data_IF_729689834797
#
_entry.id   IF_729689834797
#
_cell.length_a   1.000
_cell.length_b   1.000
_cell.length_c   1.000
_cell.angle_alpha   90.00
_cell.angle_beta   90.00
_cell.angle_gamma   90.00
#
_symmetry.space_group_name_H-M   'P 1'
#
loop_
_entity.id
_entity.type
_entity.pdbx_description
1 polymer ?
#
# COMPACT_ATOMS: atom_id res chain seq x y z
N UNK A 1 -5.06 35.79 -24.60
CA UNK A 1 -5.82 36.14 -23.23
C UNK A 1 -5.08 35.84 -21.86
N UNK A 2 -3.86 36.49 -20.84
CA UNK A 2 -3.45 36.22 -19.90
C UNK A 2 -4.59 35.91 -19.12
N UNK A 3 -4.00 34.20 -18.50
CA UNK A 3 -5.07 34.20 -17.19
C UNK A 3 -5.95 33.15 -17.84
N UNK A 4 -5.93 32.98 -19.15
CA UNK A 4 -6.86 31.70 -19.06
C UNK A 4 -6.04 30.13 -19.06
N UNK A 5 -6.56 29.30 -17.66
CA UNK A 5 -5.88 28.16 -17.12
C UNK A 5 -6.74 26.80 -18.49
N UNK A 6 -6.24 26.34 -19.17
CA UNK A 6 -6.45 25.12 -19.65
C UNK A 6 -6.36 23.94 -18.87
N UNK A 7 -5.83 24.16 -17.97
CA UNK A 7 -6.27 22.60 -17.03
C UNK A 7 -6.42 23.28 -15.67
N UNK A 8 -8.39 22.50 -15.31
CA UNK A 8 -8.12 22.65 -13.68
C UNK A 8 -7.51 21.40 -12.99
N UNK A 9 -7.37 22.00 -11.63
CA UNK A 9 -6.20 21.39 -11.16
C UNK A 9 -6.93 20.91 -10.57
N UNK A 10 -6.44 19.23 -10.16
CA UNK A 10 -7.10 17.75 -9.60
C UNK A 10 -7.95 18.64 -8.32
N UNK A 11 -9.34 17.83 -8.10
CA UNK A 11 -9.59 17.96 -6.48
C UNK A 11 -9.05 17.36 -5.90
N UNK A 12 -8.59 16.44 -5.42
CA UNK A 12 -7.44 16.14 -4.28
C UNK A 12 -6.52 15.33 -6.00
N UNK A 13 -5.13 15.84 -5.67
CA UNK A 13 -3.87 15.32 -6.77
C UNK A 13 -3.79 13.49 -6.26
N UNK A 14 -2.55 13.15 -6.93
CA UNK A 14 -2.26 11.72 -7.08
C UNK A 14 -1.19 11.71 -5.67
N UNK A 15 -1.25 12.87 -5.12
CA UNK A 15 0.11 12.35 -3.63
C UNK A 15 -1.27 12.04 -2.60
N UNK A 16 -2.91 12.76 -2.55
CA UNK A 16 -3.52 12.37 -1.77
C UNK A 16 -4.24 10.79 -2.26
N UNK A 17 -4.29 10.39 -3.12
CA UNK A 17 -4.56 9.24 -3.79
C UNK A 17 -3.60 8.26 -3.53
N UNK A 18 -1.89 8.61 -2.98
CA UNK A 18 -0.91 7.67 -2.95
C UNK A 18 -1.64 7.43 -1.18
N UNK A 19 -1.48 8.89 -0.31
CA UNK A 19 -1.57 8.80 1.18
C UNK A 19 -2.71 7.88 1.15
N UNK A 20 -4.13 8.07 0.95
CA UNK A 20 -5.41 7.36 1.13
C UNK A 20 -5.01 5.94 0.95
N UNK A 21 -4.31 5.10 0.38
CA UNK A 21 -4.25 3.72 0.28
C UNK A 21 -3.36 3.27 1.39
N UNK A 22 -2.16 4.70 1.57
CA UNK A 22 -1.57 4.03 2.72
C UNK A 22 -1.73 3.79 4.26
N UNK A 23 -2.63 5.05 4.32
CA UNK A 23 -3.62 4.99 5.76
C UNK A 23 -4.18 4.26 6.45
N UNK A 24 -4.93 3.36 6.45
CA UNK A 24 -5.27 1.88 6.77
C UNK A 24 -4.14 1.00 7.60
N UNK A 25 -2.54 1.22 6.81
CA UNK A 25 -2.10 -0.23 6.64
C UNK A 25 -0.84 -0.17 7.91
N UNK A 26 -0.80 0.91 8.81
CA UNK A 26 -0.08 0.58 9.76
C UNK A 26 1.34 1.12 9.63
N UNK A 27 1.54 2.01 8.70
CA UNK A 27 3.12 2.10 8.48
C UNK A 27 2.77 3.64 9.11
N UNK A 28 4.53 4.10 8.97
CA UNK A 28 5.32 5.56 8.76
C UNK A 28 5.33 6.01 7.50
N UNK A 29 4.10 6.47 7.31
CA UNK A 29 4.28 7.58 5.76
C UNK A 29 4.57 8.81 6.00
N UNK A 30 5.33 9.23 5.47
CA UNK A 30 6.17 10.34 4.84
C UNK A 30 5.64 11.15 3.75
N UNK A 31 4.72 12.53 4.06
CA UNK A 31 4.61 12.93 2.99
C UNK A 31 5.87 14.30 2.79
N UNK A 32 6.49 14.20 1.65
CA UNK A 32 8.12 14.68 1.21
C UNK A 32 7.50 15.96 1.03
N UNK A 33 7.38 17.21 1.90
CA UNK A 33 6.67 18.00 1.67
C UNK A 33 7.32 19.38 2.10
N UNK A 34 7.15 20.95 2.54
CA UNK A 34 7.44 21.94 2.89
C UNK A 34 6.50 21.85 4.36
N UNK A 35 5.00 21.24 4.27
CA UNK A 35 4.23 21.06 5.07
C UNK A 35 2.83 21.30 4.69
N UNK A 36 2.42 21.85 3.45
CA UNK A 36 1.45 22.39 2.79
C UNK A 36 0.34 20.82 2.32
N UNK A 37 1.33 19.87 1.56
CA UNK A 37 0.57 19.27 1.31
C UNK A 37 0.19 18.11 2.18
N UNK A 38 0.76 17.86 3.12
CA UNK A 38 0.46 16.95 4.55
C UNK A 38 -0.81 17.86 5.08
N UNK A 39 -0.95 19.75 5.40
CA UNK A 39 -1.97 20.01 5.62
C UNK A 39 -3.30 19.51 4.88
N UNK A 40 -3.05 20.04 3.32
CA UNK A 40 -3.89 19.39 2.68
C UNK A 40 -4.86 17.84 3.06
N UNK A 41 -3.74 16.99 2.53
CA UNK A 41 -3.92 15.91 2.78
C UNK A 41 -4.42 15.14 3.69
N UNK A 42 -4.24 15.24 5.17
CA UNK A 42 -4.95 15.00 6.33
C UNK A 42 -6.06 16.05 7.32
N UNK A 43 -5.83 17.39 6.36
CA UNK A 43 -7.19 17.91 6.58
C UNK A 43 -8.46 18.22 5.90
N UNK A 44 -8.18 17.87 4.54
CA UNK A 44 -9.19 18.00 3.84
C UNK A 44 -9.37 16.69 2.91
N UNK A 45 -8.24 16.09 2.27
CA UNK A 45 -7.93 14.82 1.33
C UNK A 45 -8.25 13.52 2.11
N UNK A 46 -8.19 13.40 2.96
CA UNK A 46 -8.52 12.43 4.09
C UNK A 46 -9.50 12.30 4.87
N UNK A 47 -10.81 11.82 4.60
CA UNK A 47 -11.42 11.95 5.47
C UNK A 47 -11.98 11.11 6.52
N UNK A 48 -10.91 10.41 6.67
CA UNK A 48 -10.66 9.71 7.90
C UNK A 48 -9.95 9.53 9.10
N UNK A 49 -9.46 11.14 8.33
CA UNK A 49 -7.87 11.54 9.92
C UNK A 49 -9.39 11.72 11.63
N UNK A 50 -10.15 12.08 11.14
CA UNK A 50 -11.07 12.54 12.43
C UNK A 50 -11.80 11.35 12.91
N UNK A 51 -11.23 9.96 12.03
CA UNK A 51 -12.63 8.98 12.92
C UNK A 51 -12.28 7.79 13.79
N UNK A 52 -10.57 8.13 14.58
CA UNK A 52 -10.21 7.60 15.67
C UNK A 52 -9.45 6.19 15.32
N UNK A 53 -9.86 5.86 13.91
CA UNK A 53 -9.16 4.64 13.68
C UNK A 53 -7.93 4.63 13.06
N UNK A 54 -6.67 5.18 12.91
CA UNK A 54 -5.57 5.92 12.24
C UNK A 54 -4.37 4.44 13.10
N UNK A 55 -5.06 3.41 11.84
CA UNK A 55 -3.63 2.56 11.55
C UNK A 55 -2.39 2.83 10.96
N UNK A 56 -2.11 3.99 9.84
CA UNK A 56 -0.82 4.39 9.82
C UNK A 56 -0.39 6.31 10.34
N UNK A 57 0.69 6.43 10.64
CA UNK A 57 1.74 7.44 11.29
C UNK A 57 2.08 8.03 10.07
N UNK A 58 1.10 9.57 9.94
CA UNK A 58 1.37 10.20 8.65
C UNK A 58 2.29 12.02 9.52
N UNK A 59 3.46 11.91 9.04
CA UNK A 59 4.12 13.28 9.12
C UNK A 59 4.41 13.85 7.69
N UNK A 60 4.47 15.28 8.01
CA UNK A 60 5.32 16.05 6.45
C UNK A 60 7.02 15.67 6.82
N UNK A 61 7.71 16.08 6.52
CA UNK A 61 9.09 16.07 5.94
C UNK A 61 9.41 17.68 6.07
N UNK A 62 8.90 18.47 6.19
CA UNK A 62 9.20 19.87 6.37
C UNK A 62 10.33 20.49 5.54
N UNK A 63 10.43 20.01 4.17
CA UNK A 63 11.58 20.53 3.44
C UNK A 63 11.37 22.01 3.32
N UNK A 64 12.63 22.66 3.77
CA UNK A 64 13.35 24.08 3.42
C UNK A 64 13.83 24.64 2.28
N UNK A 65 13.93 25.73 1.72
CA UNK A 65 14.69 25.87 0.91
C UNK A 65 16.42 25.22 0.92
N UNK A 66 17.02 25.49 1.87
CA UNK A 66 18.16 24.90 2.00
C UNK A 66 18.51 22.97 1.59
N UNK A 67 16.96 22.46 1.94
CA UNK A 67 17.39 21.46 1.37
C UNK A 67 16.80 21.08 0.14
N UNK A 68 16.25 22.00 -0.75
CA UNK A 68 16.34 22.14 -1.67
C UNK A 68 17.84 22.33 -2.91
N UNK A 69 18.61 22.98 -2.18
CA UNK A 69 19.88 23.08 -2.48
C UNK A 69 20.90 22.54 -2.06
N UNK A 70 20.84 21.76 -0.74
CA UNK A 70 21.66 20.62 -0.69
C UNK A 70 21.68 19.37 -0.68
N UNK A 71 20.65 19.10 -0.53
CA UNK A 71 19.20 17.55 -0.63
C UNK A 71 19.73 17.25 0.90
N UNK A 72 19.02 16.53 1.10
CA UNK A 72 18.57 15.97 2.83
C UNK A 72 18.24 14.84 3.05
N UNK A 73 18.07 14.02 2.16
CA UNK A 73 17.87 12.63 2.23
C UNK A 73 17.79 11.85 4.00
N UNK A 74 19.58 11.97 3.96
CA UNK A 74 19.98 11.54 5.14
C UNK A 74 19.72 11.97 6.72
N UNK A 75 18.92 13.57 6.33
CA UNK A 75 18.51 13.97 7.70
C UNK A 75 16.81 13.99 7.89
N UNK A 76 16.37 13.25 6.74
CA UNK A 76 14.91 12.94 6.42
C UNK A 76 14.90 11.59 6.92
N UNK A 77 15.79 11.04 6.62
CA UNK A 77 16.08 9.19 6.98
C UNK A 77 16.23 9.57 8.90
N UNK A 78 16.48 10.45 9.53
CA UNK A 78 17.46 10.29 10.50
C UNK A 78 15.84 10.39 11.56
N UNK A 79 15.14 11.72 11.01
CA UNK A 79 13.56 12.12 11.59
C UNK A 79 12.90 10.48 11.25
N UNK A 80 13.07 10.06 10.68
CA UNK A 80 12.23 9.06 10.67
C UNK A 80 12.39 7.89 11.62
N UNK A 81 13.90 7.69 11.42
CA UNK A 81 14.49 6.99 12.56
C UNK A 81 13.90 7.12 13.95
N UNK A 82 13.98 8.33 14.26
CA UNK A 82 13.57 9.07 15.30
C UNK A 82 11.87 8.45 15.82
N UNK A 83 11.26 9.20 14.37
CA UNK A 83 9.94 8.70 14.75
C UNK A 83 9.22 7.18 15.05
N UNK A 84 10.34 6.12 14.71
CA UNK A 84 10.04 4.43 14.61
C UNK A 84 10.62 4.02 16.22
N UNK A 85 11.27 5.18 16.87
CA UNK A 85 11.39 4.69 18.75
C UNK A 85 9.93 5.27 19.37
N UNK A 86 9.07 6.02 18.72
CA UNK A 86 8.23 6.20 19.70
C UNK A 86 7.05 5.54 18.84
N UNK A 87 6.84 5.27 17.32
CA UNK A 87 5.82 4.32 17.04
C UNK A 87 6.31 3.63 16.35
N UNK A 88 5.12 2.20 16.74
CA UNK A 88 5.40 1.05 15.85
C UNK A 88 4.75 1.22 14.61
N UNK A 89 5.51 0.72 13.66
CA UNK A 89 5.06 0.39 12.39
C UNK A 89 5.74 -0.79 11.57
N UNK A 90 4.71 -1.35 10.77
CA UNK A 90 5.48 -2.56 10.02
C UNK A 90 5.96 -2.21 8.79
N UNK A 91 6.01 -0.59 8.19
CA UNK A 91 6.90 -0.39 7.25
C UNK A 91 7.15 1.35 7.06
N UNK A 92 7.61 1.63 6.31
CA UNK A 92 8.03 2.95 5.83
C UNK A 92 7.21 3.02 4.71
N UNK A 93 6.67 4.44 4.46
CA UNK A 93 6.39 5.02 2.66
C UNK A 93 6.63 6.66 3.15
N UNK A 94 7.29 6.67 1.50
CA UNK A 94 7.94 8.45 1.36
C UNK A 94 6.96 8.28 0.33
N UNK A 95 6.25 9.68 0.37
CA UNK A 95 5.30 10.29 -1.14
C UNK A 95 5.41 11.25 -1.51
N UNK A 96 5.83 11.20 -2.62
CA UNK A 96 6.54 12.82 -3.67
C UNK A 96 5.07 13.58 -3.54
N UNK A 97 6.09 14.99 -3.88
CA UNK A 97 4.80 16.54 -3.83
C UNK A 97 5.20 16.99 -4.96
N UNK A 98 5.01 18.37 -5.26
CA UNK A 98 5.43 19.17 -6.50
C UNK A 98 7.05 19.72 -6.31
N UNK A 99 7.07 19.53 -4.89
CA UNK A 99 8.63 20.05 -4.35
C UNK A 99 9.68 19.55 -4.88
N UNK A 100 9.46 18.14 -3.62
CA UNK A 100 10.63 16.42 -4.73
C UNK A 100 10.66 16.54 -6.21
N UNK A 101 9.69 17.04 -6.72
CA UNK A 101 9.30 16.30 -8.10
C UNK A 101 10.06 17.26 -8.86
N UNK A 102 10.24 18.96 -8.40
CA UNK A 102 10.65 19.73 -8.74
C UNK A 102 12.05 20.20 -8.74
N UNK A 103 12.45 19.47 -7.22
CA UNK A 103 14.33 19.48 -7.10
C UNK A 103 14.53 18.21 -7.65
N UNK A 104 14.15 16.96 -8.27
CA UNK A 104 15.03 16.10 -8.79
C UNK A 104 14.60 14.95 -7.81
N UNK A 105 14.40 15.23 -6.46
CA UNK A 105 14.61 13.74 -5.40
C UNK A 105 14.80 12.33 -6.33
N UNK A 106 15.38 11.51 -5.66
CA UNK A 106 16.07 10.13 -6.34
C UNK A 106 15.06 9.38 -5.41
N UNK A 107 14.25 8.94 -5.16
CA UNK A 107 12.91 7.81 -5.00
C UNK A 107 13.72 6.62 -4.93
N UNK A 108 14.39 5.70 -5.83
CA UNK A 108 14.59 4.51 -5.86
C UNK A 108 15.97 4.83 -5.06
N UNK A 109 16.80 5.84 -4.98
CA UNK A 109 18.00 5.85 -4.06
C UNK A 109 17.28 5.69 -2.53
N UNK A 110 16.40 6.91 -2.23
CA UNK A 110 15.88 6.87 -1.12
C UNK A 110 15.17 5.46 -0.66
N UNK A 111 14.73 4.99 -1.56
CA UNK A 111 13.99 3.73 -0.70
C UNK A 111 14.86 2.49 -0.44
N UNK A 112 16.24 2.65 -0.97
CA UNK A 112 17.24 1.63 -0.65
C UNK A 112 17.78 2.14 0.65
N UNK A 113 18.24 3.85 0.71
CA UNK A 113 18.96 4.40 1.62
C UNK A 113 18.03 3.93 3.22
N UNK A 114 16.36 4.24 3.32
CA UNK A 114 15.13 4.01 3.89
C UNK A 114 15.21 2.44 3.91
N UNK A 115 15.42 1.54 3.45
CA UNK A 115 15.54 0.43 4.11
C UNK A 115 16.68 -0.05 4.90
N UNK A 116 17.78 0.11 4.79
CA UNK A 116 19.15 0.17 5.13
C UNK A 116 18.81 0.52 6.61
N UNK A 117 18.61 2.20 6.78
CA UNK A 117 18.73 2.73 7.79
C UNK A 117 17.36 2.65 8.83
N UNK A 118 16.65 2.22 8.15
CA UNK A 118 14.91 2.10 9.20
C UNK A 118 14.96 0.78 9.61
N UNK A 119 15.05 -0.30 8.75
CA UNK A 119 15.31 -1.87 9.22
C UNK A 119 13.87 -2.02 8.97
N UNK A 120 13.34 -1.21 8.07
CA UNK A 120 11.78 -1.91 7.93
C UNK A 120 11.73 -1.37 6.50
N UNK A 121 11.23 -2.68 5.63
CA UNK A 121 10.34 -2.35 4.38
C UNK A 121 10.36 -0.82 3.81
N UNK A 122 10.72 0.13 3.14
CA UNK A 122 10.80 1.08 2.34
C UNK A 122 10.25 1.24 1.13
N UNK A 123 8.86 1.51 0.98
CA UNK A 123 8.06 1.82 -0.10
C UNK A 123 8.23 3.58 -0.51
N UNK A 124 8.34 3.80 -1.63
CA UNK A 124 8.38 5.16 -2.42
C UNK A 124 7.36 5.51 -3.23
N UNK A 125 6.67 6.36 -3.30
CA UNK A 125 5.79 6.72 -4.22
C UNK A 125 6.06 8.06 -4.99
N UNK A 126 6.76 8.47 -6.10
CA UNK A 126 7.42 9.40 -6.90
C UNK A 126 5.69 10.60 -7.58
N UNK A 127 5.10 10.41 -6.63
CA UNK A 127 3.74 11.41 -6.96
C UNK A 127 4.39 12.90 -6.92
N UNK A 128 3.67 13.33 -7.75
CA UNK A 128 4.05 14.77 -8.10
C UNK A 128 3.20 16.31 -7.43
N UNK A 129 1.88 15.78 -7.40
CA UNK A 129 1.28 16.28 -7.01
C UNK A 129 0.35 17.44 -8.35
N UNK A 130 0.43 16.83 -9.26
CA UNK A 130 0.07 17.58 -10.58
C UNK A 130 -1.50 16.23 -11.64
N UNK A 131 -0.97 15.02 -10.93
CA UNK A 131 -1.64 13.87 -11.43
C UNK A 131 -3.56 13.66 -11.00
N UNK A 132 -4.27 13.02 -11.36
CA UNK A 132 -5.36 13.22 -10.52
C UNK A 132 -4.97 11.76 -9.93
N UNK A 133 -6.09 11.75 -8.87
CA UNK A 133 -6.33 10.97 -7.40
C UNK A 133 -6.11 9.37 -8.21
N UNK A 134 -6.81 8.78 -8.83
CA UNK A 134 -6.75 7.60 -9.23
C UNK A 134 -5.17 7.03 -9.71
N UNK A 135 -4.85 8.27 -10.47
CA UNK A 135 -3.32 7.92 -11.14
C UNK A 135 -2.37 7.53 -9.60
N UNK A 136 -2.62 8.22 -8.34
CA UNK A 136 -1.52 8.05 -7.07
C UNK A 136 -1.65 6.73 -6.59
N UNK A 137 -3.46 6.57 -6.51
CA UNK A 137 -3.89 5.19 -6.11
C UNK A 137 -3.24 4.22 -6.42
N UNK A 138 -3.22 4.06 -7.94
CA UNK A 138 -2.87 2.91 -9.00
C UNK A 138 -1.19 2.83 -8.45
N UNK A 139 -0.73 3.91 -8.65
CA UNK A 139 0.97 3.38 -8.22
C UNK A 139 1.46 2.79 -7.04
N UNK A 140 0.31 3.42 -6.25
CA UNK A 140 0.29 2.89 -4.70
C UNK A 140 0.36 1.09 -4.95
N UNK A 141 -0.99 1.20 -4.73
CA UNK A 141 -1.68 -0.42 -5.34
C UNK A 141 -0.29 -1.30 -5.82
N UNK A 142 0.60 -0.48 -6.86
CA UNK A 142 1.50 -1.72 -7.54
C UNK A 142 2.28 -1.38 -7.05
N UNK A 143 3.39 -0.50 -6.49
CA UNK A 143 4.10 -0.50 -5.18
C UNK A 143 4.13 -1.12 -3.67
N UNK A 144 3.26 -1.57 -3.67
CA UNK A 144 2.69 -2.47 -2.29
C UNK A 144 2.83 -3.54 -2.80
N UNK A 145 2.15 -3.86 -4.17
CA UNK A 145 1.91 -5.42 -4.54
C UNK A 145 3.27 -5.77 -4.60
N UNK A 146 4.40 -5.17 -5.58
CA UNK A 146 5.47 -5.20 -5.77
C UNK A 146 6.33 -5.49 -4.65
N UNK A 147 6.18 -4.84 -3.78
CA UNK A 147 7.17 -5.03 -2.35
C UNK A 147 6.76 -6.35 -1.56
N UNK A 148 5.41 -6.66 -1.24
CA UNK A 148 4.98 -7.27 -0.05
C UNK A 148 4.16 -8.36 -0.95
N UNK A 149 3.60 -8.48 -1.55
CA UNK A 149 3.33 -9.53 -2.09
C UNK A 149 3.68 -10.85 -2.55
N UNK A 150 3.20 -12.30 -1.39
CA UNK A 150 4.11 -13.58 -1.16
C UNK A 150 2.91 -14.17 -2.02
N UNK A 151 4.16 -15.09 -2.98
CA UNK A 151 3.70 -16.41 -3.72
C UNK A 151 3.10 -17.80 -2.93
N UNK A 152 1.89 -17.99 -3.30
CA UNK A 152 1.31 -19.12 -3.07
C UNK A 152 2.06 -20.03 -2.19
N UNK A 153 3.81 -20.27 -2.58
CA UNK A 153 4.70 -21.43 -2.05
C UNK A 153 5.61 -20.88 -0.76
N UNK A 154 5.34 -19.80 -0.38
CA UNK A 154 6.11 -18.80 0.36
C UNK A 154 5.86 -18.85 2.32
N UNK A 155 4.68 -19.62 2.16
CA UNK A 155 4.18 -19.63 3.69
C UNK A 155 4.72 -20.95 4.28
N UNK A 156 5.82 -21.48 3.56
CA UNK A 156 6.07 -22.57 4.89
C UNK A 156 7.12 -22.65 5.30
N UNK A 157 8.14 -20.92 5.28
CA UNK A 157 9.03 -21.19 6.22
C UNK A 157 9.39 -19.88 7.17
N UNK A 158 8.38 -19.38 7.62
CA UNK A 158 8.42 -18.70 9.01
C UNK A 158 7.93 -18.87 10.13
N UNK A 159 7.80 -20.55 10.12
CA UNK A 159 7.42 -21.34 11.55
C UNK A 159 8.90 -22.28 11.73
N UNK A 160 9.87 -22.18 12.08
CA UNK A 160 10.66 -22.76 13.55
C UNK A 160 11.95 -22.08 13.33
N UNK A 161 11.65 -21.49 15.18
CA UNK A 161 12.51 -21.23 16.47
C UNK A 161 13.85 -21.76 16.55
N UNK A 162 15.19 -21.31 16.33
CA UNK A 162 16.45 -22.09 16.81
C UNK A 162 15.89 -22.82 17.94
N UNK A 163 15.95 -23.96 17.99
CA UNK A 163 16.44 -24.49 19.09
C UNK A 163 17.42 -25.75 18.85
N UNK A 164 18.64 -25.88 19.25
CA UNK A 164 19.58 -27.42 19.27
C UNK A 164 18.95 -28.35 20.27
N UNK A 165 18.93 -29.59 19.52
CA UNK A 165 20.66 -29.87 19.15
C UNK A 165 20.70 -31.80 18.67
N UNK A 166 21.51 -32.16 18.29
CA UNK A 166 21.71 -33.69 18.28
C UNK A 166 21.12 -34.65 17.50
N UNK A 167 21.45 -36.23 16.65
CA UNK A 167 21.25 -36.81 15.86
C UNK A 167 21.53 -38.15 16.45
N UNK A 168 20.32 -38.99 15.64
CA UNK A 168 20.34 -40.40 15.18
C UNK A 168 19.65 -41.34 16.00
N UNK A 169 18.78 -42.10 15.34
CA UNK A 169 18.19 -43.51 15.33
C UNK A 169 17.37 -43.42 13.99
N UNK A 170 17.19 -44.46 13.21
CA UNK A 170 17.07 -45.02 11.66
C UNK A 170 15.01 -45.70 11.60
N UNK A 171 14.67 -45.27 11.39
CA UNK A 171 13.85 -46.59 11.18
C UNK A 171 12.19 -45.98 10.19
N UNK A 172 12.28 -46.86 8.65
CA UNK A 172 11.27 -47.28 7.87
C UNK A 172 10.42 -46.40 7.51
N UNK A 173 10.50 -46.21 5.61
CA UNK A 173 9.07 -45.97 5.29
C UNK A 173 7.96 -46.57 5.30
N UNK A 174 6.82 -45.93 5.26
CA UNK A 174 5.54 -45.74 4.61
C UNK A 174 4.97 -45.04 3.77
N UNK A 175 4.21 -45.23 2.65
CA UNK A 175 3.65 -44.53 2.10
C UNK A 175 1.95 -44.31 2.62
N UNK A 176 2.13 -43.46 2.92
CA UNK A 176 0.28 -42.99 3.17
C UNK A 176 0.19 -41.65 2.41
N UNK A 177 -0.05 -42.02 0.94
CA UNK A 177 -1.06 -40.89 0.38
C UNK A 177 -2.04 -40.53 1.01
N UNK A 178 -2.38 -39.85 1.68
CA UNK A 178 -3.86 -39.51 1.99
C UNK A 178 -3.96 -37.71 1.18
N UNK A 179 -4.01 -37.46 -0.09
CA UNK A 179 -4.60 -36.67 -0.48
C UNK A 179 -5.97 -36.09 0.01
N UNK A 180 -6.06 -35.61 1.02
CA UNK A 180 -7.52 -34.60 1.46
C UNK A 180 -7.63 -33.90 0.54
N UNK A 181 -8.44 -33.62 -0.48
CA UNK A 181 -8.92 -32.57 -1.42
C UNK A 181 -9.47 -31.47 -0.43
N UNK A 182 -9.05 -30.72 0.52
CA UNK A 182 -9.36 -29.40 0.87
C UNK A 182 -9.94 -28.91 -0.04
N UNK A 183 -11.00 -28.36 -0.06
CA UNK A 183 -11.91 -27.53 -0.85
C UNK A 183 -11.31 -26.21 -0.97
N UNK A 184 -11.18 -26.07 -2.40
CA UNK A 184 -10.41 -24.96 -2.03
C UNK A 184 -10.89 -23.26 -1.58
N UNK A 185 -10.32 -22.54 -0.97
CA UNK A 185 -11.06 -21.24 -0.54
C UNK A 185 -11.29 -20.26 -1.14
N UNK A 186 -12.70 -19.93 -1.44
CA UNK A 186 -12.87 -18.45 -2.51
C UNK A 186 -12.93 -16.94 -1.92
N UNK A 187 -11.77 -16.60 -2.18
CA UNK A 187 -11.33 -15.36 -1.65
C UNK A 187 -11.45 -13.92 -3.06
N UNK A 188 -12.43 -13.25 -2.99
CA UNK A 188 -12.43 -11.92 -3.57
C UNK A 188 -11.94 -11.31 -3.48
N UNK A 189 -10.67 -10.53 -3.99
CA UNK A 189 -10.09 -9.27 -4.48
C UNK A 189 -10.72 -7.84 -4.97
N UNK A 190 -11.22 -6.88 -4.18
CA UNK A 190 -11.97 -5.91 -4.62
C UNK A 190 -10.81 -5.11 -4.75
N UNK A 191 -10.59 -4.23 -5.95
CA UNK A 191 -9.44 -2.78 -5.95
C UNK A 191 -10.10 -2.16 -6.47
N UNK A 192 -10.16 -0.62 -5.50
CA UNK A 192 -10.24 0.66 -6.11
C UNK A 192 -11.20 1.34 -5.28
N UNK A 193 -11.24 0.67 -3.58
CA UNK A 193 -12.19 1.08 -2.62
C UNK A 193 -11.65 2.09 -1.93
N UNK A 194 -11.41 3.24 -2.38
CA UNK A 194 -10.49 4.28 -1.52
C UNK A 194 -11.72 5.34 -0.75
N UNK A 195 -11.74 6.00 0.15
CA UNK A 195 -12.37 6.94 0.45
C UNK A 195 -12.93 7.77 -0.57
N UNK A 196 -12.27 8.20 -1.63
CA UNK A 196 -13.23 9.38 -2.67
C UNK A 196 -14.16 8.28 -3.66
N UNK A 197 -13.20 7.22 -4.07
CA UNK A 197 -14.06 6.10 -4.74
C UNK A 197 -15.17 5.78 -4.52
N UNK A 198 -15.28 5.31 -3.38
CA UNK A 198 -16.55 5.08 -2.53
C UNK A 198 -17.49 6.42 -2.45
N UNK A 199 -19.12 5.93 -2.47
CA UNK A 199 -20.27 6.87 -2.53
C UNK A 199 -19.89 7.80 -0.85
N UNK A 200 -19.98 6.68 0.02
CA UNK A 200 -19.64 6.55 1.46
C UNK A 200 -18.35 6.28 2.04
N UNK A 201 -18.37 6.67 3.38
CA UNK A 201 -17.28 6.08 3.85
C UNK A 201 -17.47 4.72 4.71
N UNK A 202 -18.71 3.67 4.13
CA UNK A 202 -19.20 2.18 4.34
C UNK A 202 -19.16 1.21 3.63
N UNK A 203 -18.38 0.35 3.64
CA UNK A 203 -18.05 -0.73 3.00
C UNK A 203 -19.06 -1.86 2.97
N UNK A 204 -20.47 -1.46 4.31
CA UNK A 204 -21.26 -2.93 4.48
C UNK A 204 -22.08 -2.79 3.47
N UNK A 205 -22.66 -1.79 2.44
CA UNK A 205 -23.20 -2.21 1.16
C UNK A 205 -22.74 -2.99 0.03
N UNK A 206 -21.48 -2.46 0.13
CA UNK A 206 -20.41 -3.08 -1.01
C UNK A 206 -20.31 -4.70 -0.66
N UNK A 207 -19.85 -4.93 0.52
CA UNK A 207 -20.24 -6.15 1.27
C UNK A 207 -21.14 -6.79 1.05
N UNK A 208 -22.60 -6.45 1.34
CA UNK A 208 -24.10 -7.01 1.14
C UNK A 208 -24.01 -7.16 -0.04
N UNK A 209 -23.99 -6.72 -0.80
CA UNK A 209 -24.35 -7.28 -2.32
C UNK A 209 -23.10 -8.08 -3.05
N UNK A 210 -22.23 -8.21 -3.03
CA UNK A 210 -21.04 -8.91 -3.08
C UNK A 210 -20.72 -10.60 -2.17
N UNK A 211 -21.73 -10.40 -1.39
CA UNK A 211 -21.91 -11.92 -0.06
C UNK A 211 -22.97 -12.63 -1.00
N UNK A 212 -24.07 -12.02 -2.54
CA UNK A 212 -25.10 -12.76 -2.67
C UNK A 212 -24.37 -13.68 -3.52
N UNK A 213 -22.87 -13.53 -3.71
CA UNK A 213 -21.92 -14.72 -4.60
C UNK A 213 -20.95 -15.73 -3.43
N UNK A 214 -21.08 -17.12 -3.70
CA UNK A 214 -20.48 -17.71 -2.58
C UNK A 214 -19.09 -17.68 -2.54
N UNK A 215 -18.63 -16.87 -1.82
CA UNK A 215 -16.89 -16.21 -1.54
C UNK A 215 -16.70 -16.51 0.01
N UNK A 216 -15.36 -16.99 0.22
CA UNK A 216 -15.19 -17.36 1.83
C UNK A 216 -14.38 -15.96 2.59
N UNK A 217 -14.01 -15.25 1.64
CA UNK A 217 -13.46 -14.05 2.27
C UNK A 217 -13.84 -12.87 1.05
N UNK A 218 -13.56 -11.67 1.06
CA UNK A 218 -14.00 -10.43 0.79
C UNK A 218 -12.96 -9.53 1.05
N UNK A 219 -11.89 -9.46 0.39
CA UNK A 219 -10.83 -8.53 0.66
C UNK A 219 -10.94 -7.01 -0.12
N UNK A 220 -11.43 -5.60 0.41
CA UNK A 220 -11.75 -4.43 0.14
C UNK A 220 -10.27 -3.37 0.42
N UNK A 221 -9.30 -3.62 -1.32
CA UNK A 221 -8.34 -2.82 -1.11
C UNK A 221 -8.23 -1.58 -1.22
N UNK A 222 -8.26 -0.26 0.10
CA UNK A 222 -8.36 1.37 -0.15
C UNK A 222 -8.72 1.40 1.29
N UNK A 223 -9.68 0.81 1.60
CA UNK A 223 -10.53 1.37 2.85
C UNK A 223 -10.43 0.01 4.05
N UNK A 224 -10.88 -1.17 3.88
CA UNK A 224 -10.70 -2.14 4.90
C UNK A 224 -10.13 -3.37 5.07
N UNK A 225 -8.83 -3.24 4.00
CA UNK A 225 -7.87 -4.20 4.14
C UNK A 225 -6.33 -3.64 4.85
N UNK A 226 -6.00 -4.60 5.99
CA UNK A 226 -5.01 -3.87 6.22
C UNK A 226 -3.65 -4.97 5.72
N UNK A 227 -2.05 -4.78 5.48
CA UNK A 227 -0.90 -4.85 4.71
C UNK A 227 -0.82 -6.38 4.42
N UNK A 228 -1.64 -7.03 5.57
CA UNK A 228 -1.60 -8.59 5.55
C UNK A 228 -2.41 -9.66 4.27
N UNK A 229 -3.47 -8.43 4.06
CA UNK A 229 -4.32 -8.53 3.18
C UNK A 229 -3.66 -8.07 1.76
N UNK A 230 -2.70 -7.32 1.39
CA UNK A 230 -1.47 -6.82 0.16
C UNK A 230 -0.97 -8.21 0.77
N UNK A 231 -0.21 -8.35 1.41
CA UNK A 231 1.00 -9.74 1.45
C UNK A 231 0.25 -10.99 0.57
N UNK A 232 -0.96 -11.07 1.12
CA UNK A 232 -1.57 -12.53 0.10
C UNK A 232 -2.95 -12.28 -0.72
N UNK A 233 -2.52 -11.35 -1.22
CA UNK A 233 -2.95 -10.91 -2.47
C UNK A 233 -3.05 -11.93 -4.00
N UNK A 234 -2.05 -12.40 -3.84
CA UNK A 234 -1.48 -13.53 -4.75
C UNK A 234 -2.38 -14.65 -4.18
N UNK A 235 -2.87 -14.53 -3.38
CA UNK A 235 -4.08 -15.48 -2.74
C UNK A 235 -5.63 -15.67 -3.33
N UNK A 236 -5.79 -14.16 -3.77
CA UNK A 236 -7.05 -14.40 -4.36
C UNK A 236 -6.95 -15.09 -5.09
N UNK A 237 -8.82 -15.63 -5.41
CA UNK A 237 -9.14 -16.61 -6.24
C UNK A 237 -9.68 -15.90 -7.30
N UNK A 238 -9.93 -14.41 -7.43
CA UNK A 238 -10.63 -14.07 -8.62
C UNK A 238 -10.32 -12.03 -7.95
N UNK A 239 -10.22 -11.44 -8.65
CA UNK A 239 -10.19 -9.74 -8.23
C UNK A 239 -10.77 -8.98 -9.02
N UNK A 240 -11.96 -8.43 -8.52
CA UNK A 240 -12.89 -7.41 -9.01
C UNK A 240 -12.37 -5.96 -8.95
N UNK A 241 -12.14 -5.41 -10.27
CA UNK A 241 -11.97 -3.89 -10.41
C UNK A 241 -13.14 -3.02 -10.11
N UNK A 242 -13.50 -2.18 -9.15
CA UNK A 242 -14.43 -1.42 -8.50
C UNK A 242 -14.91 0.01 -9.21
N UNK A 243 -13.39 0.65 -9.21
CA UNK A 243 -12.99 1.91 -10.04
C UNK A 243 -11.51 1.78 -10.80
N UNK A 244 -11.51 2.70 -11.79
CA UNK A 244 -10.21 2.53 -12.97
C UNK A 244 -8.81 2.30 -12.12
N UNK A 245 -8.83 2.77 -10.48
CA UNK A 245 -7.56 2.56 -10.14
C UNK A 245 -6.69 1.49 -9.36
N UNK A 246 -7.97 0.33 -9.58
CA UNK A 246 -7.72 -0.82 -9.13
C UNK A 246 -7.12 -1.90 -10.40
N UNK A 247 -7.62 -1.18 -11.38
CA UNK A 247 -7.27 -1.51 -12.59
C UNK A 247 -5.64 -2.27 -13.26
N UNK A 248 -4.67 -1.63 -12.67
CA UNK A 248 -3.56 -1.99 -12.87
C UNK A 248 -2.96 -2.50 -12.12
N UNK A 249 -2.96 -2.87 -10.91
CA UNK A 249 -3.32 -3.82 -9.51
C UNK A 249 -3.48 -5.29 -9.90
N UNK A 250 -4.93 -5.41 -10.57
CA UNK A 250 -5.83 -6.20 -10.53
C UNK A 250 -5.28 -7.29 -11.97
N UNK A 251 -4.75 -6.56 -13.02
CA UNK A 251 -4.20 -7.01 -14.37
C UNK A 251 -2.73 -7.52 -14.09
N UNK A 252 -1.96 -6.41 -12.93
CA UNK A 252 -0.46 -6.96 -12.60
C UNK A 252 -0.48 -8.36 -11.70
N UNK A 253 -1.51 -8.83 -10.69
CA UNK A 253 -1.56 -9.90 -10.28
C UNK A 253 -2.29 -10.65 -11.11
N UNK A 254 -2.99 -10.80 -12.20
CA UNK A 254 -3.60 -11.83 -13.62
C UNK A 254 -2.22 -12.10 -14.20
N UNK A 255 -1.07 -10.61 -14.27
CA UNK A 255 0.04 -11.52 -14.90
C UNK A 255 1.24 -12.28 -14.50
N UNK A 256 1.59 -11.83 -12.65
CA UNK A 256 2.34 -12.54 -12.34
C UNK A 256 1.61 -13.78 -11.52
N UNK A 257 0.47 -13.90 -11.20
CA UNK A 257 0.09 -14.93 -10.43
C UNK A 257 -1.29 -15.76 -10.97
N UNK A 258 -1.76 -15.38 -12.60
CA UNK A 258 -2.88 -16.17 -13.14
C UNK A 258 -3.87 -15.87 -12.47
N UNK A 259 -4.25 -14.96 -11.49
CA UNK A 259 -5.65 -14.18 -10.96
C UNK A 259 -6.38 -13.76 -11.97
N UNK A 260 -7.50 -14.40 -12.16
CA UNK A 260 -8.61 -13.87 -13.07
C UNK A 260 -8.88 -12.26 -12.85
N UNK A 261 -9.12 -11.05 -13.61
CA UNK A 261 -9.76 -10.25 -13.41
C UNK A 261 -11.17 -9.78 -14.06
N UNK A 262 -12.31 -9.43 -12.94
CA UNK A 262 -13.21 -9.04 -13.76
C UNK A 262 -13.18 -7.41 -13.39
N UNK A 263 -13.86 -6.67 -14.52
CA UNK A 263 -13.78 -5.13 -14.29
C UNK A 263 -16.02 -5.40 -14.27
N UNK A 264 -16.31 -4.47 -13.43
CA UNK A 264 -18.16 -4.31 -13.15
C UNK A 264 -18.03 -2.89 -13.24
N UNK A 265 -18.49 -2.22 -14.16
CA UNK A 265 -18.85 -1.34 -14.77
C UNK A 265 -20.52 -0.77 -14.13
#
# INVERSE_FOLDING_TARGET
MKGLRLYLAPFAPDDSGAAAVLYPLGGLVVICDAGGCAGNICGFDEPRWGQGNKHSAVFSAGLRDMDAIMGRDDKLLAKMQLALKELKASFAAIIGTPVPAVIGTDFRALSRMGKKRLGLPTVTIPTTGTHLYDEGVSATYLALLKTFATPHDSQAASGQSAAQSTPASQAQNHPTSSSATSKQRRILGVWGTTPLELADLDTTLLRQVLATEDWDEIRLYGMDSDLAAYQQAAHNTQNLVYSPSGLAAAQWLNQQYGTPCEIRC
#
